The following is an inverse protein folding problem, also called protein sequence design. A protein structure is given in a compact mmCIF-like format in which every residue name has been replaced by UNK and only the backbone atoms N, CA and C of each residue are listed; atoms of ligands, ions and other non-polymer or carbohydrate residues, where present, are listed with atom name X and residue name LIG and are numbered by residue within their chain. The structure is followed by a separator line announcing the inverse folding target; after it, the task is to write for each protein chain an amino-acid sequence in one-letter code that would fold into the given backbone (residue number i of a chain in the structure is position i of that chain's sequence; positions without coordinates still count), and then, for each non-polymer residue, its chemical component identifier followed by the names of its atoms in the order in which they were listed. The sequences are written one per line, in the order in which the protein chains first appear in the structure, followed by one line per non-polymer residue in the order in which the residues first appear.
data_IF_762684136442
#
_entry.id   IF_762684136442
#
_cell.length_a   1.000
_cell.length_b   1.000
_cell.length_c   1.000
_cell.angle_alpha   90.00
_cell.angle_beta   90.00
_cell.angle_gamma   90.00
#
_symmetry.space_group_name_H-M   'P 1'
#
loop_
_entity.id
_entity.type
_entity.pdbx_description
1 polymer ?
#
# COMPACT_ATOMS: atom_id res chain seq x y z
N UNK A 1 -20.12 8.81 11.42
CA UNK A 1 -18.39 8.58 11.20
C UNK A 1 -17.55 8.51 12.31
N UNK A 2 -16.98 7.39 13.12
CA UNK A 2 -15.71 7.70 14.32
C UNK A 2 -14.76 8.36 13.37
N UNK A 3 -14.64 9.42 14.37
CA UNK A 3 -13.19 10.38 14.50
C UNK A 3 -12.29 9.54 15.19
N UNK A 4 -11.71 8.36 14.59
CA UNK A 4 -10.70 7.94 15.25
C UNK A 4 -9.52 8.61 15.33
N UNK A 5 -9.30 8.77 16.78
CA UNK A 5 -8.19 9.83 16.87
C UNK A 5 -7.03 8.59 17.08
N UNK A 6 -6.15 8.89 15.64
CA UNK A 6 -5.37 7.88 15.58
C UNK A 6 -3.78 8.17 16.06
N UNK A 7 -3.77 7.07 16.72
CA UNK A 7 -2.05 7.14 18.26
C UNK A 7 -1.08 7.79 17.45
N UNK A 8 -0.56 8.27 16.33
CA UNK A 8 0.79 8.97 15.96
C UNK A 8 0.22 10.09 15.10
N UNK A 9 0.50 11.34 15.58
CA UNK A 9 -0.27 12.63 15.65
C UNK A 9 1.50 12.75 14.10
N UNK A 10 0.80 12.06 12.99
CA UNK A 10 1.53 12.39 11.60
C UNK A 10 1.32 13.93 11.22
N UNK A 11 2.06 14.11 10.82
CA UNK A 11 1.77 15.83 10.05
C UNK A 11 1.04 15.48 9.47
N UNK A 12 1.37 14.41 7.67
CA UNK A 12 -0.02 14.15 6.96
C UNK A 12 -1.59 14.12 7.00
N UNK A 13 -2.03 13.29 8.92
CA UNK A 13 -3.12 13.04 9.39
C UNK A 13 -3.59 14.26 9.77
N UNK A 14 -2.80 15.45 10.24
CA UNK A 14 -2.74 16.89 10.40
C UNK A 14 -3.39 17.65 9.28
N UNK A 15 -2.37 18.18 8.32
CA UNK A 15 -2.54 18.02 6.99
C UNK A 15 -3.90 17.66 6.05
N UNK A 16 -4.06 16.33 6.57
CA UNK A 16 -5.31 15.90 5.89
C UNK A 16 -6.44 16.27 7.24
N UNK A 17 -6.67 16.24 8.26
CA UNK A 17 -7.56 16.58 8.64
C UNK A 17 -8.00 18.42 9.01
N UNK A 18 -6.64 19.23 8.18
CA UNK A 18 -7.35 20.76 8.25
C UNK A 18 -8.24 21.03 7.17
N UNK A 19 -7.91 20.19 6.31
CA UNK A 19 -8.98 19.85 4.65
C UNK A 19 -10.40 19.38 5.18
N UNK A 20 -10.98 18.91 6.38
CA UNK A 20 -11.92 18.65 6.78
C UNK A 20 -12.59 19.60 7.76
N UNK A 21 -11.75 20.11 8.92
CA UNK A 21 -12.10 21.46 9.88
C UNK A 21 -11.08 21.91 9.74
N UNK A 22 -11.30 23.28 9.19
CA UNK A 22 -10.06 24.42 9.54
C UNK A 22 -10.14 24.83 10.77
N UNK A 23 -10.98 24.87 11.65
CA UNK A 23 -10.96 25.32 12.82
C UNK A 23 -10.23 24.59 14.10
N UNK A 24 -10.21 23.03 13.73
CA UNK A 24 -9.76 22.33 14.99
C UNK A 24 -8.31 22.10 15.25
N UNK A 25 -7.60 22.49 14.26
CA UNK A 25 -6.35 22.15 14.19
C UNK A 25 -5.63 23.48 13.61
N UNK A 26 -4.97 23.55 14.70
CA UNK A 26 -3.53 25.25 14.54
C UNK A 26 -2.15 24.06 13.37
N UNK A 27 -1.76 24.43 12.19
CA UNK A 27 -0.72 23.60 11.45
C UNK A 27 0.28 24.61 12.30
N UNK A 28 1.50 23.30 12.52
CA UNK A 28 2.67 24.38 12.48
C UNK A 28 3.36 25.32 10.84
N UNK A 29 3.75 26.62 10.76
CA UNK A 29 4.48 27.37 9.52
C UNK A 29 4.89 25.89 8.74
N UNK A 30 5.72 25.20 9.00
CA UNK A 30 6.32 24.04 8.13
C UNK A 30 5.57 23.48 7.38
N UNK A 31 3.88 22.83 7.90
CA UNK A 31 3.29 22.04 8.21
C UNK A 31 2.07 23.20 6.86
N UNK A 32 1.85 24.06 7.13
CA UNK A 32 1.32 25.20 5.89
C UNK A 32 1.89 25.19 4.64
N UNK A 33 3.22 25.33 5.21
CA UNK A 33 4.33 24.98 3.42
C UNK A 33 3.67 23.81 2.89
N UNK A 34 4.29 23.01 3.71
CA UNK A 34 3.62 21.59 2.70
C UNK A 34 2.00 21.06 2.49
N UNK A 35 1.06 21.74 2.78
CA UNK A 35 0.11 21.97 2.39
C UNK A 35 -0.09 22.69 1.10
N UNK A 36 0.30 23.87 0.92
CA UNK A 36 0.38 24.93 -0.20
C UNK A 36 1.86 24.23 -1.63
N UNK A 37 2.44 23.37 -1.42
CA UNK A 37 3.40 22.56 -2.14
C UNK A 37 2.30 20.99 -2.52
N UNK A 38 1.71 21.18 -2.13
CA UNK A 38 0.74 19.42 -2.01
C UNK A 38 -0.19 20.28 -2.93
N UNK A 39 -0.98 21.65 -2.47
CA UNK A 39 -2.17 21.46 -3.74
C UNK A 39 -1.72 22.58 -4.95
N UNK A 40 -0.29 23.06 -4.90
CA UNK A 40 0.13 23.35 -5.75
C UNK A 40 0.21 22.17 -6.84
N UNK A 41 1.04 21.08 -6.25
CA UNK A 41 1.34 19.66 -7.07
C UNK A 41 0.35 18.99 -7.76
N UNK A 42 -1.27 19.35 -7.13
CA UNK A 42 -2.51 19.18 -7.56
C UNK A 42 -3.18 19.71 -8.77
N UNK A 43 -3.02 21.15 -8.46
CA UNK A 43 -3.83 21.85 -9.24
C UNK A 43 -2.68 21.89 -10.48
N UNK A 44 -1.58 21.45 -10.70
CA UNK A 44 -0.68 21.30 -11.84
C UNK A 44 -1.24 20.18 -12.40
N UNK A 45 -1.51 19.12 -11.72
CA UNK A 45 -2.01 17.90 -12.58
C UNK A 45 -3.25 18.53 -13.15
N UNK A 46 -4.33 18.50 -12.70
CA UNK A 46 -5.69 19.24 -13.03
C UNK A 46 -5.92 20.12 -13.84
N UNK A 47 -5.50 21.30 -13.72
CA UNK A 47 -5.20 22.40 -15.19
C UNK A 47 -4.42 22.30 -15.66
N UNK A 48 -3.46 21.72 -15.86
CA UNK A 48 -2.26 21.56 -16.98
C UNK A 48 -1.94 20.33 -17.78
N UNK A 49 -2.47 19.50 -16.91
CA UNK A 49 -2.66 18.30 -17.46
C UNK A 49 -1.21 17.82 -17.51
N UNK A 50 -0.10 18.23 -16.75
CA UNK A 50 1.18 17.76 -16.66
C UNK A 50 1.52 16.28 -16.31
N UNK A 51 2.37 15.59 -16.89
CA UNK A 51 2.66 14.32 -16.58
C UNK A 51 3.36 14.31 -14.74
N UNK A 52 3.10 13.19 -13.92
CA UNK A 52 3.67 13.02 -12.66
C UNK A 52 5.44 13.21 -12.91
N UNK A 53 5.96 12.74 -13.70
CA UNK A 53 7.75 13.77 -13.63
C UNK A 53 7.87 15.10 -14.10
N UNK A 54 6.73 15.48 -14.75
CA UNK A 54 6.62 17.10 -15.00
C UNK A 54 6.69 17.93 -13.86
N UNK A 55 5.39 17.41 -13.09
CA UNK A 55 4.92 18.06 -12.14
C UNK A 55 6.33 17.62 -10.80
N UNK A 56 7.16 16.67 -10.77
CA UNK A 56 8.00 16.76 -10.03
C UNK A 56 9.11 17.56 -10.14
N UNK A 57 9.51 17.89 -11.44
CA UNK A 57 10.41 18.34 -11.92
C UNK A 57 9.91 20.27 -11.20
N UNK A 58 8.76 20.65 -11.41
CA UNK A 58 8.58 21.89 -11.46
C UNK A 58 8.30 21.91 -10.67
N UNK A 59 7.99 21.02 -9.25
CA UNK A 59 8.71 21.15 -7.96
C UNK A 59 9.27 21.21 -7.14
N UNK A 60 10.22 20.30 -7.98
CA UNK A 60 12.10 20.83 -7.23
C UNK A 60 12.80 22.06 -7.55
N UNK A 61 12.24 22.59 -8.91
CA UNK A 61 12.18 23.92 -9.33
C UNK A 61 12.07 24.99 -8.57
N UNK A 62 10.41 25.24 -8.47
CA UNK A 62 9.94 26.35 -7.36
C UNK A 62 9.58 26.21 -6.35
N UNK A 63 9.96 25.39 -5.84
CA UNK A 63 10.17 25.28 -4.23
C UNK A 63 11.51 24.29 -3.52
N UNK A 64 12.58 24.13 -4.44
CA UNK A 64 14.15 23.72 -4.21
C UNK A 64 13.82 22.54 -3.08
N UNK A 65 13.05 21.51 -3.67
CA UNK A 65 12.88 20.38 -2.40
C UNK A 65 13.60 19.30 -3.65
N UNK A 66 13.99 18.36 -2.69
CA UNK A 66 15.03 16.99 -2.96
C UNK A 66 13.97 16.25 -4.29
N UNK A 67 14.30 15.95 -5.09
CA UNK A 67 13.25 14.59 -5.49
C UNK A 67 12.67 13.74 -5.01
N UNK A 68 13.19 13.01 -3.59
CA UNK A 68 12.44 12.25 -2.57
C UNK A 68 11.25 13.05 -1.67
N UNK A 69 11.59 14.27 -1.33
CA UNK A 69 10.56 14.78 -0.77
C UNK A 69 9.19 15.22 -1.94
N UNK A 70 10.24 15.59 -2.96
CA UNK A 70 8.83 16.19 -4.15
C UNK A 70 7.94 14.91 -4.36
N UNK A 71 7.88 13.80 -4.45
CA UNK A 71 7.57 12.34 -5.23
C UNK A 71 6.54 12.09 -3.73
N UNK A 72 7.17 12.19 -2.10
CA UNK A 72 6.29 11.69 -0.70
C UNK A 72 5.33 13.33 -0.93
N UNK A 73 5.60 14.01 -1.58
CA UNK A 73 4.48 15.36 -0.80
C UNK A 73 3.85 15.13 -2.61
N UNK A 74 3.90 14.57 -3.69
CA UNK A 74 3.00 13.98 -4.74
C UNK A 74 2.48 13.31 -4.04
N UNK A 75 2.49 12.25 -3.89
CA UNK A 75 1.73 10.94 -3.33
C UNK A 75 0.91 11.18 -2.45
N UNK A 76 1.16 12.30 -1.28
CA UNK A 76 0.58 12.62 -0.21
C UNK A 76 -0.37 13.46 -0.97
N UNK A 77 -0.30 14.19 -1.71
CA UNK A 77 -1.42 14.90 -2.58
C UNK A 77 -1.93 14.29 -3.08
N UNK A 78 -1.65 13.35 -3.81
CA UNK A 78 -2.77 12.13 -4.27
C UNK A 78 -3.62 11.77 -3.68
N UNK A 79 -3.33 11.09 -2.82
CA UNK A 79 -4.19 10.50 -1.24
C UNK A 79 -4.95 11.27 -0.57
N UNK A 80 -5.05 12.90 -0.61
CA UNK A 80 -5.82 13.79 0.53
C UNK A 80 -7.05 14.32 -0.86
N UNK A 81 -6.66 14.69 -2.24
CA UNK A 81 -7.41 15.10 -3.33
C UNK A 81 -7.87 13.80 -4.51
N UNK A 82 -7.24 12.66 -4.11
CA UNK A 82 -7.91 11.79 -5.42
C UNK A 82 -7.17 11.35 -6.13
N UNK A 83 -6.64 10.33 -6.73
CA UNK A 83 -5.76 9.64 -7.91
C UNK A 83 -6.30 10.25 -8.55
N UNK A 84 -5.80 11.03 -9.96
CA UNK A 84 -5.79 11.84 -11.17
C UNK A 84 -6.04 10.40 -12.35
N UNK A 85 -4.74 9.62 -11.88
CA UNK A 85 -4.50 8.27 -12.79
C UNK A 85 -5.63 7.58 -12.95
N UNK A 86 -6.39 7.20 -11.65
CA UNK A 86 -6.55 5.89 -11.84
C UNK A 86 -7.90 5.58 -12.83
N UNK A 87 -7.39 4.90 -13.64
CA UNK A 87 -8.54 3.78 -14.19
C UNK A 87 -8.79 3.01 -13.18
N UNK A 88 -10.27 3.30 -12.79
CA UNK A 88 -11.02 2.10 -12.46
C UNK A 88 -10.59 0.86 -13.00
N UNK A 89 -10.21 -0.51 -12.18
CA UNK A 89 -9.40 -1.54 -12.68
C UNK A 89 -11.35 -2.26 -13.68
N UNK A 90 -12.05 -1.62 -13.03
CA UNK A 90 -13.77 -1.58 -13.44
C UNK A 90 -14.15 -1.12 -14.71
N UNK A 91 -13.34 0.25 -15.48
CA UNK A 91 -13.13 0.98 -16.28
C UNK A 91 -12.50 0.33 -17.07
N UNK A 92 -10.83 0.30 -16.98
CA UNK A 92 -10.07 -0.72 -17.75
C UNK A 92 -10.71 -2.22 -18.53
N UNK A 93 -11.32 -3.06 -17.38
CA UNK A 93 -12.10 -4.19 -17.77
C UNK A 93 -13.22 -4.00 -18.99
N UNK A 94 -13.84 -2.80 -18.89
CA UNK A 94 -14.87 -2.26 -19.94
C UNK A 94 -14.04 -2.00 -21.01
N UNK A 95 -13.20 -1.40 -21.04
CA UNK A 95 -12.58 -1.22 -22.35
C UNK A 95 -11.55 -2.43 -23.20
N UNK A 96 -11.40 -3.51 -22.27
CA UNK A 96 -11.05 -4.40 -23.08
C UNK A 96 -12.00 -5.18 -23.42
N UNK A 97 -12.97 -5.54 -22.48
CA UNK A 97 -14.52 -6.31 -23.05
C UNK A 97 -15.02 -5.37 -24.20
N UNK A 98 -14.99 -4.14 -24.59
CA UNK A 98 -15.12 -3.61 -26.16
C UNK A 98 -13.96 -4.22 -27.14
N UNK A 99 -12.55 -4.04 -26.63
CA UNK A 99 -11.77 -4.44 -27.62
C UNK A 99 -11.56 -6.17 -28.33
N UNK A 100 -11.86 -7.09 -27.52
CA UNK A 100 -12.34 -8.32 -27.28
C UNK A 100 -13.72 -8.86 -28.11
N UNK A 101 -14.76 -8.04 -27.86
CA UNK A 101 -16.14 -8.11 -28.68
C UNK A 101 -15.52 -8.19 -30.22
N UNK A 102 -15.20 -6.63 -30.85
CA UNK A 102 -14.29 -5.79 -31.87
C UNK A 102 -13.30 -7.22 -32.79
N UNK A 103 -12.63 -7.44 -31.92
CA UNK A 103 -11.92 -9.01 -32.49
C UNK A 103 -12.62 -9.75 -32.79
N UNK A 104 -13.50 -10.72 -31.88
CA UNK A 104 -14.47 -11.50 -32.49
C UNK A 104 -15.42 -11.16 -33.56
N UNK A 105 -15.80 -10.15 -33.31
CA UNK A 105 -16.28 -9.55 -34.81
C UNK A 105 -15.73 -9.88 -36.18
N UNK A 106 -14.12 -9.19 -35.96
CA UNK A 106 -13.22 -9.68 -37.03
C UNK A 106 -13.41 -11.09 -37.60
N UNK A 107 -12.68 -11.93 -36.41
CA UNK A 107 -12.81 -13.00 -36.52
C UNK A 107 -13.90 -14.12 -37.33
N UNK A 108 -15.48 -13.80 -36.69
CA UNK A 108 -16.67 -13.97 -37.61
C UNK A 108 -16.81 -14.18 -38.88
N UNK A 109 -16.48 -12.48 -39.02
CA UNK A 109 -16.19 -12.13 -40.71
C UNK A 109 -15.47 -12.50 -41.17
N UNK A 110 -14.12 -12.75 -40.59
CA UNK A 110 -12.87 -13.68 -41.66
C UNK A 110 -13.15 -15.16 -41.75
N UNK A 111 -14.33 -15.93 -41.04
CA UNK A 111 -15.00 -16.99 -41.25
C UNK A 111 -13.91 -18.21 -40.06
N UNK A 112 -12.78 -17.56 -39.23
CA UNK A 112 -12.04 -18.04 -38.74
C UNK A 112 -12.43 -18.30 -36.90
N UNK A 113 -13.59 -20.09 -37.27
CA UNK A 113 -14.21 -20.03 -35.81
C UNK A 113 -13.16 -20.28 -34.41
N UNK A 114 -11.83 -20.45 -34.99
CA UNK A 114 -11.24 -21.09 -33.78
C UNK A 114 -10.90 -19.34 -32.86
N UNK A 115 -10.28 -18.54 -33.86
CA UNK A 115 -9.80 -17.29 -33.39
C UNK A 115 -10.87 -16.47 -32.65
N UNK A 116 -12.32 -16.86 -32.79
CA UNK A 116 -13.67 -16.24 -32.54
C UNK A 116 -13.74 -17.18 -31.44
N UNK A 117 -13.52 -18.13 -31.16
CA UNK A 117 -13.37 -19.22 -29.47
C UNK A 117 -12.50 -18.76 -28.94
N UNK A 118 -11.16 -18.46 -29.09
CA UNK A 118 -10.43 -17.63 -28.14
C UNK A 118 -10.61 -16.37 -28.17
N UNK A 119 -11.18 -15.23 -28.73
CA UNK A 119 -11.55 -14.08 -27.92
C UNK A 119 -12.53 -14.01 -27.54
N UNK A 120 -13.80 -15.46 -27.56
CA UNK A 120 -14.70 -15.25 -26.24
C UNK A 120 -13.99 -16.14 -25.03
N UNK A 121 -13.31 -17.13 -25.20
CA UNK A 121 -12.63 -17.68 -23.88
C UNK A 121 -12.39 -16.27 -22.52
N UNK A 122 -10.96 -15.39 -23.46
CA UNK A 122 -10.34 -14.57 -23.02
C UNK A 122 -11.17 -13.24 -22.57
N UNK A 123 -12.45 -13.24 -23.19
CA UNK A 123 -13.32 -12.30 -22.53
C UNK A 123 -14.40 -12.94 -21.43
N UNK A 124 -14.65 -14.23 -21.67
CA UNK A 124 -14.88 -14.89 -20.12
C UNK A 124 -14.54 -14.86 -19.12
N UNK A 125 -12.90 -15.07 -19.29
CA UNK A 125 -12.20 -14.48 -18.29
C UNK A 125 -11.94 -13.16 -17.64
N UNK A 126 -11.91 -12.41 -18.46
CA UNK A 126 -11.94 -10.61 -17.87
C UNK A 126 -13.54 -10.51 -17.19
N UNK A 127 -14.43 -11.32 -17.28
CA UNK A 127 -15.57 -11.13 -16.72
C UNK A 127 -15.54 -11.83 -15.17
N UNK A 128 -14.77 -12.83 -15.03
CA UNK A 128 -14.27 -13.89 -13.68
C UNK A 128 -15.70 -14.28 -13.33
N UNK A 129 -16.36 -14.84 -14.37
CA UNK A 129 -17.83 -15.69 -14.58
C UNK A 129 -17.77 -16.75 -13.60
N UNK A 130 -16.51 -17.81 -13.58
CA UNK A 130 -16.13 -18.77 -13.16
C UNK A 130 -15.40 -18.31 -11.70
N UNK A 131 -15.10 -17.61 -11.32
CA UNK A 131 -14.63 -17.34 -10.23
C UNK A 131 -16.13 -17.39 -8.74
N UNK A 132 -15.77 -18.04 -8.32
CA UNK A 132 -16.19 -18.62 -6.72
C UNK A 132 -16.11 -17.36 -6.19
N UNK A 133 -16.91 -16.26 -6.18
CA UNK A 133 -16.80 -15.00 -5.53
C UNK A 133 -16.92 -15.06 -3.94
N UNK A 134 -17.20 -15.77 -3.44
CA UNK A 134 -17.63 -16.40 -2.25
C UNK A 134 -16.49 -17.70 -1.09
N UNK A 135 -15.74 -18.17 -2.23
CA UNK A 135 -14.80 -19.08 -1.68
C UNK A 135 -13.61 -18.19 -0.53
N UNK A 136 -14.11 -18.29 1.03
CA UNK A 136 -13.17 -17.64 1.83
C UNK A 136 -11.81 -19.13 1.72
N UNK A 137 -10.90 -18.63 2.00
CA UNK A 137 -10.04 -19.27 2.02
C UNK A 137 -9.96 -19.62 3.49
N UNK A 138 -10.05 -21.19 4.13
CA UNK A 138 -10.23 -21.35 5.64
C UNK A 138 -8.86 -21.21 6.05
N UNK A 139 -7.48 -21.48 5.74
CA UNK A 139 -6.10 -20.75 6.00
C UNK A 139 -6.23 -19.24 6.68
N UNK A 140 -7.04 -18.42 6.10
CA UNK A 140 -6.93 -17.24 6.53
C UNK A 140 -7.35 -16.30 7.46
N UNK A 141 -8.60 -17.70 7.79
CA UNK A 141 -9.46 -17.66 9.43
C UNK A 141 -9.00 -18.41 10.50
N UNK A 142 -8.24 -19.44 10.18
CA UNK A 142 -7.10 -19.99 11.44
C UNK A 142 -6.35 -19.28 12.04
N UNK A 143 -6.42 -19.56 12.94
CA UNK A 143 -5.56 -18.66 14.33
C UNK A 143 -4.68 -19.43 14.17
N UNK A 144 -3.48 -18.47 13.70
CA UNK A 144 -1.71 -18.72 13.54
C UNK A 144 -1.01 -19.02 15.47
N UNK A 145 -1.21 -20.19 15.85
CA UNK A 145 0.19 -20.49 17.05
C UNK A 145 1.19 -20.01 16.48
N UNK A 146 1.69 -19.68 17.71
CA UNK A 146 3.53 -19.29 16.98
C UNK A 146 3.67 -20.00 18.02
N UNK A 147 4.31 -21.08 18.17
CA UNK A 147 5.37 -22.13 19.17
C UNK A 147 6.71 -21.63 19.36
N UNK A 148 7.09 -20.88 20.06
CA UNK A 148 8.79 -19.96 20.23
C UNK A 148 9.27 -20.87 20.91
N UNK A 149 10.17 -21.57 20.67
CA UNK A 149 11.23 -22.51 21.52
C UNK A 149 12.29 -21.61 21.84
N UNK A 150 12.24 -20.64 22.86
CA UNK A 150 13.38 -19.83 23.38
C UNK A 150 14.46 -20.86 24.21
N UNK A 151 16.07 -20.49 24.26
CA UNK A 151 17.19 -20.98 24.81
C UNK A 151 16.69 -20.65 26.27
N UNK A 152 17.21 -21.80 26.87
CA UNK A 152 17.39 -21.51 28.69
C UNK A 152 17.70 -20.46 29.28
N UNK A 153 18.53 -19.81 28.79
CA UNK A 153 19.54 -18.72 29.15
C UNK A 153 18.29 -17.45 29.62
N UNK A 154 17.28 -17.23 28.54
CA UNK A 154 16.61 -16.27 28.33
C UNK A 154 15.22 -16.31 28.99
N UNK A 155 14.85 -17.76 29.58
CA UNK A 155 13.99 -18.15 30.47
C UNK A 155 13.82 -17.01 32.03
N UNK A 156 15.31 -16.74 32.68
CA UNK A 156 15.48 -16.40 33.49
C UNK A 156 15.44 -15.01 33.76
N UNK A 157 15.58 -14.21 32.02
CA UNK A 157 15.65 -12.51 31.97
C UNK A 157 14.06 -12.68 31.83
N UNK A 158 13.17 -13.15 30.75
CA UNK A 158 11.67 -13.37 30.75
C UNK A 158 11.04 -13.29 32.23
N UNK A 159 11.94 -14.54 32.81
CA UNK A 159 10.53 -14.11 34.55
C UNK A 159 10.90 -12.89 35.32
N UNK A 160 11.89 -12.13 34.65
CA UNK A 160 12.36 -10.87 35.74
C UNK A 160 11.59 -9.68 35.23
N UNK A 161 11.24 -9.60 34.09
CA UNK A 161 10.76 -8.64 33.22
C UNK A 161 9.08 -8.71 33.11
N UNK A 162 8.24 -10.14 33.34
CA UNK A 162 7.26 -10.38 33.30
C UNK A 162 6.77 -9.81 34.84
N UNK A 163 7.65 -10.58 35.53
CA UNK A 163 6.88 -9.76 36.57
C UNK A 163 6.66 -8.68 37.47
N UNK A 164 6.91 -7.42 36.59
CA UNK A 164 6.44 -6.32 35.98
C UNK A 164 5.30 -5.74 35.03
N UNK A 165 4.73 -6.84 34.46
CA UNK A 165 3.82 -6.53 33.52
C UNK A 165 3.70 -5.91 32.34
N UNK A 166 5.21 -5.29 32.20
CA UNK A 166 5.72 -4.57 31.32
C UNK A 166 7.05 -4.78 30.83
N UNK A 167 6.87 -5.11 29.98
CA UNK A 167 8.31 -5.30 29.22
C UNK A 167 8.71 -4.68 27.95
N UNK A 168 10.18 -3.64 28.49
CA UNK A 168 10.90 -2.31 27.57
C UNK A 168 11.71 -3.31 26.87
N UNK A 169 11.20 -3.10 25.74
CA UNK A 169 12.42 -3.54 25.24
C UNK A 169 13.64 -2.87 24.66
N UNK A 170 13.38 -1.52 24.68
CA UNK A 170 14.48 -0.47 24.01
C UNK A 170 15.39 -0.39 25.07
N UNK A 171 15.57 -0.66 26.24
CA UNK A 171 16.11 -0.28 27.59
C UNK A 171 17.07 -2.40 27.69
N UNK A 172 16.89 -2.48 27.11
CA UNK A 172 17.42 -4.38 27.33
C UNK A 172 18.84 -3.98 26.99
N UNK A 173 19.80 -4.30 28.13
CA UNK A 173 21.49 -4.17 27.84
C UNK A 173 21.25 -5.77 27.43
N UNK A 174 21.59 -5.94 26.54
CA UNK A 174 21.36 -7.29 25.32
C UNK A 174 23.07 -7.63 25.35
N UNK A 175 23.89 -8.43 26.52
CA UNK A 175 25.02 -8.57 26.49
C UNK A 175 25.32 -9.38 24.62
N UNK A 176 26.11 -8.76 24.09
CA UNK A 176 26.42 -9.67 22.59
C UNK A 176 26.42 -11.09 22.49
N UNK A 177 25.50 -11.73 22.50
CA UNK A 177 26.10 -13.42 22.47
C UNK A 177 27.04 -13.60 21.36
N UNK A 178 27.87 -14.63 21.81
CA UNK A 178 29.34 -14.93 21.36
C UNK A 178 28.31 -15.83 20.22
N UNK A 179 28.87 -15.43 18.89
CA UNK A 179 28.04 -16.30 18.06
C UNK A 179 28.59 -17.88 18.21
N UNK A 180 27.90 -18.86 18.25
CA UNK A 180 28.53 -19.63 17.90
C UNK A 180 28.09 -20.29 16.55
N UNK A 181 28.30 -21.43 15.77
CA UNK A 181 28.14 -22.30 14.54
C UNK A 181 27.98 -23.25 15.64
N UNK A 182 26.28 -23.12 14.90
CA UNK A 182 25.76 -24.41 15.27
C UNK A 182 25.93 -25.32 14.10
N UNK A 183 26.89 -26.84 14.82
CA UNK A 183 27.05 -28.02 13.99
C UNK A 183 25.97 -28.63 13.88
N UNK A 184 25.49 -28.59 12.72
CA UNK A 184 24.08 -29.52 12.22
C UNK A 184 25.04 -31.07 12.52
N UNK A 185 24.22 -31.30 14.04
CA UNK A 185 24.12 -32.72 14.30
C UNK A 185 23.12 -33.38 13.63
N UNK A 186 23.53 -34.12 12.45
CA UNK A 186 22.34 -34.86 11.56
C UNK A 186 22.11 -35.59 13.06
N UNK A 187 20.42 -35.23 13.04
CA UNK A 187 19.54 -36.44 14.08
C UNK A 187 19.09 -36.85 12.96
N UNK A 188 19.34 -37.82 12.80
CA UNK A 188 18.56 -39.30 12.03
C UNK A 188 17.26 -39.16 12.48
N UNK A 189 16.68 -39.30 11.34
CA UNK A 189 15.11 -39.61 11.16
C UNK A 189 14.91 -41.46 12.01
N UNK A 190 14.33 -40.94 13.06
CA UNK A 190 13.47 -42.87 13.62
C UNK A 190 12.01 -42.11 13.97
#
# INVERSE_FOLDING_TARGET
MELSKFKKDSSFQRIKASYLDESSVELTEREAEKKKRMSHAWSLRLNNKYSTYQVIQILMRDHGISQATAYREYNMSMQIFGELDTTTLAAERQVLKEAFWNEYQKAVKAGNGDLAVKALKEYKDICNIDENENQIDPNKIQAHEYNIRMPRRIYKMMDKEFAYGVVDFNNLEIEDAEFREVEETEDDDE
#
